data_IF_119332361611
#
_entry.id   IF_119332361611
#
_cell.length_a   1.000
_cell.length_b   1.000
_cell.length_c   1.000
_cell.angle_alpha   90.00
_cell.angle_beta   90.00
_cell.angle_gamma   90.00
#
_symmetry.space_group_name_H-M   'P 1'
#
loop_
_entity.id
_entity.type
_entity.pdbx_description
1 polymer ?
#
# COMPACT_ATOMS: atom_id res chain seq x y z
N UNK A 1 10.36 -2.67 21.71
CA UNK A 1 10.70 -3.42 20.93
C UNK A 1 12.13 -3.31 20.14
N UNK A 2 12.48 -4.63 19.13
CA UNK A 2 13.79 -4.45 18.28
C UNK A 2 13.07 -4.74 17.03
N UNK A 3 13.90 -4.15 15.99
CA UNK A 3 13.51 -4.75 14.57
C UNK A 3 14.42 -6.61 15.08
N UNK A 4 14.02 -6.91 14.23
CA UNK A 4 14.94 -8.25 13.74
C UNK A 4 15.49 -7.98 12.33
N UNK A 5 16.71 -8.77 12.26
CA UNK A 5 17.33 -8.57 10.90
C UNK A 5 16.79 -9.13 10.03
N UNK A 6 15.41 -9.32 9.61
CA UNK A 6 14.63 -9.98 8.27
C UNK A 6 14.14 -8.67 7.63
N UNK A 7 14.10 -8.54 6.74
CA UNK A 7 13.45 -8.08 5.80
C UNK A 7 12.96 -8.45 4.45
N UNK A 8 11.44 -7.76 3.94
CA UNK A 8 10.32 -7.93 3.05
C UNK A 8 10.84 -7.05 2.11
N UNK A 9 11.01 -7.12 0.97
CA UNK A 9 10.62 -6.19 -0.05
C UNK A 9 9.43 -7.24 -1.31
N UNK A 10 8.36 -5.36 -0.28
CA UNK A 10 7.27 -5.95 -1.53
C UNK A 10 7.29 -5.38 -2.86
N UNK A 11 7.64 -5.75 -3.66
CA UNK A 11 7.79 -5.74 -5.18
C UNK A 11 6.98 -5.10 -6.05
N UNK A 12 7.60 -4.02 -7.42
CA UNK A 12 6.63 -3.71 -8.07
C UNK A 12 5.74 -2.29 -7.39
N UNK A 13 6.98 -1.22 -5.97
CA UNK A 13 5.83 -0.59 -6.11
C UNK A 13 6.37 0.79 -6.99
N UNK A 14 5.41 1.53 -7.09
CA UNK A 14 5.63 2.65 -7.99
C UNK A 14 5.50 4.27 -7.01
N UNK A 15 6.72 4.85 -7.16
CA UNK A 15 6.52 6.09 -6.57
C UNK A 15 7.14 7.61 -7.52
N UNK A 16 6.23 8.19 -7.85
CA UNK A 16 6.63 8.89 -8.53
C UNK A 16 7.34 8.86 -10.49
N UNK A 17 6.49 7.91 -10.21
CA UNK A 17 6.72 7.00 -11.21
C UNK A 17 8.07 6.05 -11.86
N UNK A 18 9.13 5.85 -10.73
CA UNK A 18 9.89 4.91 -10.65
C UNK A 18 9.51 3.76 -9.76
N UNK A 19 10.37 2.64 -9.92
CA UNK A 19 9.66 1.27 -10.06
C UNK A 19 10.82 0.88 -8.29
N UNK A 20 10.27 0.66 -7.34
CA UNK A 20 10.94 -0.35 -6.35
C UNK A 20 10.15 -1.04 -5.37
N UNK A 21 10.36 -0.87 -4.24
CA UNK A 21 9.86 -1.44 -2.97
C UNK A 21 9.29 -0.93 -1.43
N UNK A 22 8.33 -1.46 -1.28
CA UNK A 22 7.97 -1.50 0.40
C UNK A 22 8.72 -2.07 1.00
N UNK A 23 9.32 -1.77 1.79
CA UNK A 23 10.10 -2.39 2.74
C UNK A 23 9.72 -2.73 3.96
N UNK A 24 9.92 -4.37 4.29
CA UNK A 24 8.88 -4.25 5.58
C UNK A 24 10.05 -5.24 6.42
N UNK A 25 9.65 -4.98 7.53
CA UNK A 25 10.93 -5.73 8.78
C UNK A 25 10.37 -5.94 9.98
N UNK A 26 10.38 -7.39 9.90
CA UNK A 26 10.02 -7.80 11.78
C UNK A 26 10.31 -7.13 12.88
N UNK A 27 9.58 -6.50 13.72
CA UNK A 27 9.72 -6.21 14.74
C UNK A 27 9.01 -6.85 15.89
N UNK A 28 9.64 -7.37 16.41
CA UNK A 28 9.56 -7.72 17.93
C UNK A 28 9.37 -7.02 19.20
N UNK A 29 7.93 -7.25 20.06
CA UNK A 29 7.52 -6.46 20.74
C UNK A 29 8.31 -6.86 22.30
N UNK A 30 8.52 -5.64 23.03
CA UNK A 30 9.05 -6.25 24.38
C UNK A 30 8.95 -7.30 25.09
N UNK A 31 9.13 -8.21 25.54
CA UNK A 31 8.62 -9.55 26.35
C UNK A 31 7.28 -9.78 25.80
N UNK A 32 6.84 -9.77 24.55
CA UNK A 32 5.59 -10.40 24.01
C UNK A 32 5.80 -11.07 22.74
N UNK A 33 5.57 -12.10 22.46
CA UNK A 33 4.96 -12.59 21.13
C UNK A 33 3.45 -12.04 20.78
N UNK A 34 3.13 -11.91 19.90
CA UNK A 34 3.40 -12.10 18.48
C UNK A 34 4.41 -10.66 18.05
N UNK A 35 5.16 -10.78 16.98
CA UNK A 35 5.87 -9.53 16.32
C UNK A 35 5.32 -8.90 15.33
N UNK A 36 5.50 -7.96 15.14
CA UNK A 36 5.12 -7.24 13.49
C UNK A 36 5.70 -6.73 13.02
N UNK A 37 4.98 -7.13 11.12
CA UNK A 37 5.40 -6.17 10.16
C UNK A 37 5.50 -5.08 10.69
N UNK A 38 6.30 -4.43 10.33
CA UNK A 38 6.77 -2.53 10.34
C UNK A 38 7.31 -2.23 8.52
N UNK A 39 6.08 -1.29 8.09
CA UNK A 39 6.70 -0.55 6.82
C UNK A 39 7.40 0.49 7.53
N UNK A 40 8.84 0.23 6.91
CA UNK A 40 9.09 1.42 6.75
C UNK A 40 9.76 2.29 6.02
N UNK A 41 8.52 2.42 4.72
CA UNK A 41 8.71 2.69 3.49
C UNK A 41 9.06 2.24 2.04
N UNK A 42 9.33 2.88 1.20
CA UNK A 42 9.39 3.10 0.13
C UNK A 42 11.13 3.35 -0.63
N UNK A 43 11.58 2.13 -1.39
CA UNK A 43 13.00 2.70 -1.63
C UNK A 43 12.99 2.18 -3.17
N UNK A 44 13.76 2.83 -3.87
CA UNK A 44 14.37 2.65 -5.44
C UNK A 44 14.62 1.31 -5.67
N UNK A 45 14.22 0.40 -6.35
CA UNK A 45 15.01 -0.60 -7.15
C UNK A 45 16.54 -0.18 -8.09
N UNK A 46 17.69 -0.43 -7.63
CA UNK A 46 18.51 -0.55 -8.30
C UNK A 46 18.49 -0.79 -10.22
N UNK A 47 19.74 -0.96 -10.76
CA UNK A 47 19.18 -1.01 -11.89
C UNK A 47 19.30 -2.56 -12.62
N UNK A 48 20.06 -3.05 -11.80
CA UNK A 48 20.39 -4.57 -11.70
C UNK A 48 19.58 -4.52 -10.34
N UNK A 49 18.36 -5.74 -10.67
CA UNK A 49 17.20 -6.18 -10.03
C UNK A 49 17.20 -6.94 -9.28
N UNK A 50 18.63 -8.22 -10.13
CA UNK A 50 19.31 -9.28 -9.32
C UNK A 50 20.10 -8.97 -7.93
N UNK A 51 20.37 -7.52 -7.39
CA UNK A 51 21.04 -7.27 -6.48
C UNK A 51 19.80 -6.79 -5.40
N UNK A 52 20.27 -7.25 -4.39
CA UNK A 52 19.27 -6.73 -3.14
C UNK A 52 19.92 -5.45 -2.86
N UNK A 53 18.92 -4.68 -2.29
CA UNK A 53 18.92 -2.97 -1.99
C UNK A 53 19.71 -2.83 -0.52
N UNK A 54 20.90 -1.76 -0.34
CA UNK A 54 21.71 -1.82 0.81
C UNK A 54 20.88 -0.91 1.27
N UNK A 55 20.64 -1.49 2.81
CA UNK A 55 20.47 -0.42 3.80
C UNK A 55 20.63 -0.93 5.51
N UNK A 56 20.75 -0.39 6.22
CA UNK A 56 20.98 -0.66 7.42
C UNK A 56 19.46 -0.96 8.41
N UNK A 57 19.31 -2.50 9.24
CA UNK A 57 18.42 -2.66 10.16
C UNK A 57 18.98 -2.17 11.34
N UNK A 58 18.05 -1.18 12.17
CA UNK A 58 18.88 -0.79 13.36
C UNK A 58 18.76 -1.82 14.19
N UNK A 59 19.65 -2.13 15.06
CA UNK A 59 20.14 -3.50 16.03
C UNK A 59 19.67 -3.07 17.57
N UNK A 60 19.26 -1.89 18.26
CA UNK A 60 19.06 -1.55 19.13
C UNK A 60 17.67 -1.23 19.88
N UNK A 61 17.07 -1.84 20.50
CA UNK A 61 16.00 -1.78 21.10
C UNK A 61 15.64 0.15 21.14
N UNK A 62 14.27 0.13 20.62
CA UNK A 62 13.49 1.68 19.63
C UNK A 62 11.84 1.48 20.14
N UNK A 63 11.56 2.83 20.58
CA UNK A 63 10.34 2.85 20.49
C UNK A 63 9.86 3.06 19.03
N UNK A 64 9.05 2.98 18.09
CA UNK A 64 8.08 3.02 17.24
C UNK A 64 6.92 3.55 17.54
N UNK A 65 6.72 5.15 16.12
CA UNK A 65 5.14 5.77 16.49
C UNK A 65 4.83 5.48 14.94
N UNK A 66 3.76 4.74 14.89
CA UNK A 66 3.34 4.75 13.40
C UNK A 66 1.33 4.39 13.72
N UNK A 67 0.99 3.75 12.23
CA UNK A 67 -0.38 3.86 12.29
C UNK A 67 -0.64 1.87 12.04
N UNK A 68 -1.52 1.65 12.77
CA UNK A 68 -1.98 -0.03 12.10
C UNK A 68 -2.70 0.20 10.94
N UNK A 69 -2.61 -0.43 10.34
CA UNK A 69 -3.01 -0.66 8.93
C UNK A 69 -3.04 -2.47 8.39
N UNK A 70 -4.22 -2.53 7.51
CA UNK A 70 -4.19 -3.86 7.49
C UNK A 70 -3.16 -3.73 6.36
N UNK A 71 -2.85 -5.26 5.75
CA UNK A 71 -1.64 -5.48 5.00
C UNK A 71 -2.34 -5.04 3.87
N UNK A 72 -1.29 -4.83 2.44
CA UNK A 72 -2.11 -4.43 1.08
C UNK A 72 -2.43 -5.31 0.67
N UNK A 73 -4.05 -5.13 0.14
CA UNK A 73 -5.09 -6.24 -0.71
C UNK A 73 -4.18 -6.90 -1.31
N UNK A 74 -3.68 -8.34 -1.58
CA UNK A 74 -3.60 -8.91 -2.43
C UNK A 74 -4.03 -9.04 -3.78
N UNK A 75 -3.51 -8.90 -4.87
CA UNK A 75 -3.69 -8.66 -6.18
C UNK A 75 -4.76 -9.79 -6.83
N UNK A 76 -5.04 -10.06 -7.75
CA UNK A 76 -5.21 -11.11 -8.75
C UNK A 76 -4.27 -11.97 -8.15
N UNK A 77 -4.52 -13.49 -7.32
CA UNK A 77 -3.83 -14.55 -7.13
C UNK A 77 -3.91 -15.45 -8.65
N UNK A 78 -2.65 -15.83 -9.00
CA UNK A 78 -2.46 -16.81 -9.99
C UNK A 78 -2.58 -18.22 -9.22
N UNK A 79 -2.52 -18.91 -9.34
CA UNK A 79 -2.00 -20.49 -8.64
C UNK A 79 -0.53 -20.01 -9.28
N UNK A 80 0.33 -20.66 -8.23
CA UNK A 80 2.01 -20.63 -8.76
C UNK A 80 2.47 -19.13 -8.75
N UNK A 81 2.41 -18.36 -8.38
CA UNK A 81 2.81 -16.60 -8.15
C UNK A 81 3.19 -16.47 -6.52
N UNK A 82 3.31 -17.73 -5.78
CA UNK A 82 3.92 -17.87 -5.18
C UNK A 82 6.00 -17.81 -5.10
N UNK A 83 6.18 -16.62 -5.62
CA UNK A 83 7.51 -16.39 -5.83
C UNK A 83 7.88 -15.42 -4.16
N UNK A 84 8.49 -16.24 -3.76
CA UNK A 84 9.22 -15.93 -2.68
C UNK A 84 11.03 -15.99 -2.99
N UNK A 85 11.28 -14.34 -3.23
CA UNK A 85 12.60 -14.91 -4.13
C UNK A 85 13.39 -14.24 -2.66
N UNK A 86 14.37 -15.45 -2.76
CA UNK A 86 15.40 -14.85 -1.84
C UNK A 86 16.55 -14.85 -2.42
N UNK A 87 16.68 -13.11 -1.62
CA UNK A 87 17.95 -11.98 -2.52
C UNK A 87 19.36 -12.45 -1.14
N UNK A 88 18.88 -12.44 0.02
CA UNK A 88 20.42 -12.96 0.79
C UNK A 88 19.26 -13.59 1.61
N UNK A 89 20.35 -13.82 3.02
CA UNK A 89 19.91 -14.42 3.94
C UNK A 89 18.61 -14.26 5.20
N UNK A 90 19.12 -12.89 5.24
CA UNK A 90 18.26 -11.60 5.72
C UNK A 90 16.96 -10.94 5.11
N UNK A 91 16.84 -11.15 3.46
CA UNK A 91 16.12 -10.26 3.17
C UNK A 91 15.23 -10.83 1.65
N UNK A 92 13.95 -11.19 1.93
CA UNK A 92 13.46 -11.57 0.82
C UNK A 92 12.69 -10.97 -0.14
N UNK A 93 12.68 -10.92 -1.54
CA UNK A 93 11.20 -10.40 -2.21
C UNK A 93 10.15 -11.32 -2.95
N UNK A 94 9.32 -10.37 -2.62
CA UNK A 94 7.66 -10.99 -2.56
C UNK A 94 7.20 -10.13 -3.65
N UNK A 95 5.87 -10.64 -4.41
CA UNK A 95 5.09 -10.19 -5.15
C UNK A 95 3.62 -9.57 -4.01
N UNK A 96 3.52 -10.25 -3.02
CA UNK A 96 2.34 -9.81 -2.23
C UNK A 96 2.35 -10.30 -0.48
N UNK A 97 2.49 -10.07 0.57
CA UNK A 97 2.46 -9.89 1.81
C UNK A 97 1.50 -11.33 1.87
N UNK A 98 1.85 -12.81 2.46
CA UNK A 98 1.30 -13.94 2.80
C UNK A 98 1.65 -14.11 3.79
N UNK A 99 1.10 -13.99 5.04
CA UNK A 99 0.98 -14.02 6.24
C UNK A 99 1.29 -15.63 6.93
N UNK A 100 0.91 -15.97 6.54
CA UNK A 100 0.73 -17.64 7.11
C UNK A 100 1.78 -18.46 6.76
N UNK A 101 2.35 -17.80 5.10
CA UNK A 101 3.31 -18.54 4.20
C UNK A 101 5.10 -17.93 5.18
N UNK A 102 4.65 -16.55 5.27
CA UNK A 102 5.86 -16.05 6.45
C UNK A 102 6.11 -16.42 7.86
N UNK A 103 4.64 -16.77 8.90
CA UNK A 103 4.77 -17.24 9.92
C UNK A 103 5.48 -18.58 9.68
N UNK A 104 5.11 -19.67 8.63
CA UNK A 104 5.20 -21.01 8.72
C UNK A 104 7.25 -20.60 8.32
N UNK A 105 7.62 -20.19 7.28
CA UNK A 105 8.65 -19.54 7.04
C UNK A 105 9.80 -19.22 7.93
N UNK A 106 8.97 -18.56 9.01
CA UNK A 106 10.06 -17.36 9.98
C UNK A 106 10.52 -18.47 10.97
N UNK A 107 8.89 -19.06 11.20
CA UNK A 107 9.45 -19.54 12.85
C UNK A 107 8.50 -18.54 13.55
N UNK A 108 8.54 -17.53 13.20
CA UNK A 108 7.85 -16.27 14.33
C UNK A 108 6.16 -16.18 14.20
N UNK A 109 5.74 -16.04 15.56
CA UNK A 109 4.26 -15.60 15.30
C UNK A 109 4.18 -14.35 15.30
N UNK A 110 3.84 -14.16 13.91
CA UNK A 110 3.36 -12.40 13.54
C UNK A 110 1.80 -11.96 13.70
N UNK A 111 1.83 -10.56 13.96
CA UNK A 111 0.50 -10.03 14.20
C UNK A 111 -0.29 -9.95 12.54
N UNK A 112 -1.59 -10.22 12.34
CA UNK A 112 -2.19 -10.17 10.76
C UNK A 112 -2.35 -8.76 10.64
N UNK A 113 -1.31 -7.95 10.70
CA UNK A 113 -1.45 -6.46 11.09
C UNK A 113 -0.10 -5.81 10.45
N UNK A 114 0.01 -5.13 9.89
CA UNK A 114 1.20 -4.09 9.57
C UNK A 114 1.16 -2.77 10.41
N UNK A 115 2.63 -2.25 10.91
CA UNK A 115 2.69 -0.77 11.15
C UNK A 115 2.83 -0.11 10.75
N UNK A 116 2.26 0.96 9.45
CA UNK A 116 2.86 1.86 8.68
C UNK A 116 3.52 3.07 9.47
N UNK A 117 5.08 2.64 9.67
CA UNK A 117 5.82 3.57 10.17
C UNK A 117 5.61 5.44 10.43
N UNK A 118 5.72 6.24 11.25
CA UNK A 118 5.12 7.77 11.05
C UNK A 118 6.21 8.28 10.28
N UNK A 119 6.01 9.37 9.17
CA UNK A 119 7.04 9.82 8.39
C UNK A 119 8.17 10.69 9.08
N UNK A 120 8.46 11.18 10.86
CA UNK A 120 9.28 11.62 11.20
C UNK A 120 9.97 10.59 12.52
N UNK A 121 9.61 9.42 12.07
CA UNK A 121 10.19 8.04 12.66
C UNK A 121 11.77 8.35 12.17
N UNK A 122 12.85 7.50 12.97
CA UNK A 122 13.96 7.12 12.12
C UNK A 122 13.69 5.82 11.75
N UNK A 123 14.82 5.75 10.63
CA UNK A 123 15.68 4.37 10.31
C UNK A 123 14.30 3.87 9.17
N UNK A 124 13.21 5.28 8.59
CA UNK A 124 12.47 4.35 7.39
C UNK A 124 13.29 5.56 6.40
N UNK A 125 12.32 5.11 4.98
CA UNK A 125 12.41 5.44 3.65
C UNK A 125 11.88 6.33 3.33
N UNK A 126 11.23 6.46 1.78
CA UNK A 126 10.51 7.27 1.55
C UNK A 126 8.92 7.19 2.04
N UNK A 127 8.18 7.68 2.69
CA UNK A 127 7.06 7.37 3.24
C UNK A 127 5.83 8.44 2.82
N UNK A 128 4.85 7.94 1.89
CA UNK A 128 3.99 8.90 1.07
C UNK A 128 2.79 8.08 1.72
N UNK A 129 2.73 8.24 2.77
CA UNK A 129 0.76 7.49 3.33
C UNK A 129 -0.06 8.36 2.53
N UNK A 130 -0.69 7.38 1.45
CA UNK A 130 -1.96 8.64 1.31
C UNK A 130 -2.87 7.14 2.09
N UNK A 131 -4.07 8.29 2.67
CA UNK A 131 -4.95 8.11 3.28
C UNK A 131 -6.12 6.99 2.50
N UNK A 132 -6.87 5.78 2.47
CA UNK A 132 -7.81 5.66 1.73
C UNK A 132 -8.51 6.52 1.62
N UNK A 133 -9.08 6.66 0.25
CA UNK A 133 -10.25 7.37 -0.17
C UNK A 133 -9.67 8.75 -0.81
N UNK A 134 -8.31 9.08 -0.56
CA UNK A 134 -7.83 11.12 -0.61
C UNK A 134 -7.04 10.70 -1.93
N UNK A 135 -7.79 10.12 -2.95
CA UNK A 135 -7.64 10.64 -4.11
C UNK A 135 -8.85 11.76 -4.60
N UNK A 136 -8.41 12.80 -4.06
CA UNK A 136 -8.91 14.31 -4.30
C UNK A 136 -9.70 14.63 -5.85
N UNK A 137 -8.28 14.31 -6.70
CA UNK A 137 -8.76 14.70 -8.08
C UNK A 137 -9.89 13.62 -8.81
N UNK A 138 -9.64 12.28 -8.08
CA UNK A 138 -10.13 11.05 -8.90
C UNK A 138 -12.12 11.57 -8.43
N UNK A 139 -12.12 11.55 -7.13
CA UNK A 139 -13.57 12.27 -6.67
C UNK A 139 -14.21 13.25 -7.07
N UNK A 140 -13.33 14.88 -7.54
CA UNK A 140 -13.48 15.69 -7.91
C UNK A 140 -13.98 15.28 -9.42
N UNK A 141 -13.59 14.74 -9.93
CA UNK A 141 -13.46 14.10 -11.65
C UNK A 141 -14.71 13.40 -11.42
N UNK A 142 -15.22 12.66 -10.30
CA UNK A 142 -16.92 11.88 -10.58
C UNK A 142 -17.77 12.75 -10.17
N UNK A 143 -17.31 13.76 -9.64
CA UNK A 143 -18.18 14.58 -8.94
C UNK A 143 -18.76 15.86 -10.20
N UNK A 144 -18.08 15.99 -10.76
CA UNK A 144 -18.24 16.42 -11.89
C UNK A 144 -19.09 15.84 -13.44
N UNK A 145 -18.53 14.65 -13.46
CA UNK A 145 -18.91 13.54 -14.31
C UNK A 145 -20.86 13.43 -14.63
N UNK A 146 -21.25 13.47 -12.80
CA UNK A 146 -22.16 13.53 -12.22
C UNK A 146 -23.05 14.41 -12.54
N UNK A 147 -22.29 15.99 -12.17
CA UNK A 147 -23.79 17.12 -12.36
C UNK A 147 -23.79 17.57 -13.97
N UNK A 148 -22.69 17.05 -14.54
CA UNK A 148 -23.25 17.12 -15.85
C UNK A 148 -24.13 16.20 -16.61
N UNK A 149 -24.02 15.34 -16.37
CA UNK A 149 -25.16 14.43 -16.38
C UNK A 149 -26.52 14.71 -15.85
N UNK A 150 -26.71 15.08 -14.85
CA UNK A 150 -27.64 15.74 -14.03
C UNK A 150 -28.20 17.37 -15.14
N UNK A 151 -27.27 18.07 -15.01
CA UNK A 151 -27.41 19.13 -16.22
C UNK A 151 -27.74 19.06 -17.44
N UNK A 152 -27.54 18.01 -18.21
CA UNK A 152 -28.03 17.50 -19.11
C UNK A 152 -29.46 16.53 -19.33
N UNK A 153 -29.40 16.20 -18.31
CA UNK A 153 -31.04 15.67 -17.78
C UNK A 153 -31.90 16.57 -17.76
N UNK A 154 -31.71 17.71 -16.91
CA UNK A 154 -33.03 19.07 -16.44
C UNK A 154 -32.77 19.24 -17.98
N UNK A 155 -31.74 19.82 -18.78
CA UNK A 155 -32.22 20.35 -20.30
C UNK A 155 -32.90 19.87 -20.81
N UNK A 156 -32.74 18.27 -21.20
CA UNK A 156 -33.65 17.82 -21.93
C UNK A 156 -35.39 17.85 -21.15
N UNK A 157 -35.40 17.49 -19.88
CA UNK A 157 -36.83 17.73 -19.56
C UNK A 157 -36.84 19.09 -19.86
N UNK A 158 -36.49 20.06 -19.52
CA UNK A 158 -37.39 21.80 -19.55
C UNK A 158 -37.18 21.89 -21.33
N UNK A 159 -36.20 21.33 -21.83
CA UNK A 159 -36.85 21.03 -23.88
C UNK A 159 -38.14 20.30 -24.25
N UNK A 160 -38.08 19.24 -23.93
CA UNK A 160 -39.26 17.89 -24.50
C UNK A 160 -40.89 19.22 -23.03
N UNK A 161 -40.81 19.64 -22.19
CA UNK A 161 -41.79 20.40 -21.49
C UNK A 161 -41.87 21.51 -22.16
N UNK A 162 -41.18 22.76 -22.94
CA UNK A 162 -41.70 23.01 -23.45
C UNK A 162 -42.40 23.24 -25.07
N UNK A 163 -41.30 22.20 -25.60
CA UNK A 163 -42.12 22.00 -26.60
C UNK A 163 -43.69 21.33 -27.08
N UNK A 164 -43.84 20.41 -26.18
CA UNK A 164 -44.92 19.67 -25.72
C UNK A 164 -46.12 21.28 -25.21
N UNK A 165 -45.66 21.75 -24.93
CA UNK A 165 -46.47 23.58 -24.57
C UNK A 165 -47.35 23.96 -25.53
N UNK A 166 -46.47 24.39 -26.32
CA UNK A 166 -46.34 24.78 -27.73
C UNK A 166 -46.93 23.85 -28.74
N UNK A 167 -46.98 22.71 -28.64
CA UNK A 167 -48.06 21.33 -29.50
C UNK A 167 -49.44 21.56 -29.28
N UNK A 168 -49.64 21.78 -27.97
CA UNK A 168 -50.98 21.95 -27.21
C UNK A 168 -51.86 23.01 -27.52
N UNK A 169 -51.46 24.22 -27.97
CA UNK A 169 -52.03 25.29 -28.12
C UNK A 169 -52.54 25.45 -29.78
N UNK A 170 -52.32 24.86 -30.31
CA UNK A 170 -52.56 24.67 -31.76
C UNK A 170 -54.51 23.70 -32.25
#
# INVERSE_FOLDING_TARGET
GYYLDFNILLDNQLHQGRTGYLVYTVFELDDRNPSILVNRGWIGAEADRSRAPRFDTPTTSQRLDGRLSQPPATGLRFEGSELIERMTDDMWRVQHIDFPGLITSLGEDLLVITLLLDNDAPAGFIRAWTPPGSDEARNLGYAFQWFAMALAVMVIAVVITLRSYKSGST
#
